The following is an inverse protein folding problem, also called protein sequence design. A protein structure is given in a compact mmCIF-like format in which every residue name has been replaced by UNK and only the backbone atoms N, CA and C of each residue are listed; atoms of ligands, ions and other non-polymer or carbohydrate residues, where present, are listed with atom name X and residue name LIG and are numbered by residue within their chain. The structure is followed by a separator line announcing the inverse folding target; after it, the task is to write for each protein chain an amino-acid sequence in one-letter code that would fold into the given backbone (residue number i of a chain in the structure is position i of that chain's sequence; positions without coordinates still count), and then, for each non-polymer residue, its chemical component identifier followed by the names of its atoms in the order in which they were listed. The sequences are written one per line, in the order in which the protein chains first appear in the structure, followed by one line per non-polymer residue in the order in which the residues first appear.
data_IF_044547703335
#
_entry.id   IF_044547703335
#
_cell.length_a   1.000
_cell.length_b   1.000
_cell.length_c   1.000
_cell.angle_alpha   90.00
_cell.angle_beta   90.00
_cell.angle_gamma   90.00
#
_symmetry.space_group_name_H-M   'P 1'
#
loop_
_entity.id
_entity.type
_entity.pdbx_description
1 polymer ?
#
# COMPACT_ATOMS: atom_id res chain seq x y z
N UNK A 1 -3.26 -13.02 1.99
CA UNK A 1 -3.65 -11.79 2.67
C UNK A 1 -2.19 -10.95 2.01
N UNK A 2 -2.18 -10.06 2.21
CA UNK A 2 -0.75 -9.32 2.39
C UNK A 2 -0.74 -8.35 2.70
N UNK A 3 0.58 -7.31 3.26
CA UNK A 3 0.96 -5.76 4.28
C UNK A 3 1.89 -5.32 3.71
N UNK A 4 1.44 -3.75 3.83
CA UNK A 4 2.60 -2.94 3.24
C UNK A 4 4.03 -3.12 4.03
N UNK A 5 5.05 -3.25 3.48
CA UNK A 5 6.18 -3.34 4.01
C UNK A 5 7.11 -2.52 3.40
N UNK A 6 7.93 -1.62 4.66
CA UNK A 6 8.74 -1.11 4.22
C UNK A 6 9.84 -1.57 5.07
N UNK A 7 11.37 -2.04 4.62
CA UNK A 7 12.67 -2.09 4.90
C UNK A 7 13.54 -1.17 6.43
N UNK A 8 12.66 0.06 6.61
CA UNK A 8 13.34 0.76 6.99
C UNK A 8 13.43 0.94 9.06
N UNK A 9 14.67 1.25 9.32
CA UNK A 9 14.97 1.06 10.89
C UNK A 9 14.60 2.33 11.14
N UNK A 10 14.80 2.93 13.13
CA UNK A 10 15.01 4.31 13.45
C UNK A 10 16.17 5.06 12.34
N UNK A 11 15.80 6.09 12.37
CA UNK A 11 16.42 6.72 11.91
C UNK A 11 16.35 7.18 9.90
N UNK A 12 15.48 6.03 9.48
CA UNK A 12 15.66 5.98 8.41
C UNK A 12 14.43 6.61 7.50
N UNK A 13 14.37 6.69 6.29
CA UNK A 13 12.86 6.85 5.44
C UNK A 13 13.48 7.10 4.15
N UNK A 14 12.26 7.02 3.64
CA UNK A 14 12.53 7.76 2.09
C UNK A 14 13.46 8.91 2.07
N UNK A 15 14.49 8.50 0.94
CA UNK A 15 15.59 8.95 0.43
C UNK A 15 16.70 8.17 1.33
N UNK A 16 16.70 7.36 1.87
CA UNK A 16 17.77 6.54 2.67
C UNK A 16 17.86 5.29 1.34
N UNK A 17 19.22 5.01 1.12
CA UNK A 17 19.60 3.58 0.31
C UNK A 17 20.04 2.49 0.95
N UNK A 18 18.90 1.62 0.73
CA UNK A 18 19.00 0.44 1.52
C UNK A 18 19.77 -0.72 0.98
N UNK A 19 20.19 -1.47 1.79
CA UNK A 19 21.21 -2.66 1.55
C UNK A 19 20.41 -4.29 1.33
N UNK A 20 20.66 -4.91 0.71
CA UNK A 20 20.07 -6.29 0.47
C UNK A 20 19.74 -6.78 1.82
N UNK A 21 20.70 -6.64 2.81
CA UNK A 21 21.24 -7.70 4.49
C UNK A 21 20.33 -7.12 5.20
N UNK A 22 19.75 -5.79 4.72
CA UNK A 22 18.46 -5.34 5.83
C UNK A 22 17.25 -5.74 5.46
N UNK A 23 17.19 -5.63 4.17
CA UNK A 23 15.69 -5.88 3.43
C UNK A 23 15.66 -7.25 4.02
N UNK A 24 16.15 -8.54 3.78
CA UNK A 24 16.27 -9.56 4.20
C UNK A 24 16.13 -9.76 5.77
N UNK A 25 17.07 -9.33 6.70
CA UNK A 25 16.55 -9.37 8.17
C UNK A 25 15.54 -8.59 8.27
N UNK A 26 14.99 -7.81 7.75
CA UNK A 26 13.26 -7.03 7.88
C UNK A 26 12.00 -8.06 7.12
N UNK A 27 11.98 -8.62 6.49
CA UNK A 27 11.41 -8.99 5.69
C UNK A 27 11.43 -10.62 6.73
N UNK A 28 12.47 -11.19 7.44
CA UNK A 28 12.44 -12.37 7.96
C UNK A 28 11.63 -12.44 9.47
N UNK A 29 11.19 -11.57 9.51
CA UNK A 29 10.17 -10.68 10.64
C UNK A 29 8.71 -11.21 10.15
N UNK A 30 8.36 -10.64 8.69
CA UNK A 30 6.82 -11.13 8.77
C UNK A 30 7.11 -12.10 7.69
N UNK A 31 7.67 -12.57 7.03
CA UNK A 31 7.63 -13.73 6.18
C UNK A 31 6.53 -15.10 6.26
N UNK A 32 6.97 -15.36 7.75
CA UNK A 32 6.37 -16.31 8.30
C UNK A 32 4.47 -16.15 8.33
N UNK A 33 4.05 -15.11 8.44
CA UNK A 33 2.92 -14.58 8.87
C UNK A 33 2.02 -14.03 7.76
N UNK A 34 2.48 -13.83 6.30
CA UNK A 34 1.77 -13.07 5.25
C UNK A 34 2.22 -14.01 3.86
N UNK A 35 1.81 -13.79 2.61
CA UNK A 35 1.78 -14.52 1.55
C UNK A 35 2.20 -13.39 0.70
N UNK A 36 1.75 -12.59 0.78
CA UNK A 36 1.78 -11.42 -0.30
C UNK A 36 2.57 -9.72 0.85
N UNK A 37 3.51 -9.02 -0.11
CA UNK A 37 3.92 -7.74 0.30
C UNK A 37 3.73 -6.91 -0.51
N UNK A 38 3.76 -5.47 -0.14
CA UNK A 38 3.17 -4.57 -0.90
C UNK A 38 4.64 -3.52 -0.69
N UNK A 39 5.29 -3.05 -1.92
CA UNK A 39 6.29 -1.91 -2.17
C UNK A 39 5.79 -0.40 -1.96
N UNK A 40 6.41 0.33 -2.39
CA UNK A 40 6.19 1.61 -2.68
C UNK A 40 7.07 2.13 -3.14
N UNK A 41 8.20 1.75 -3.76
CA UNK A 41 9.31 2.54 -4.83
C UNK A 41 9.90 1.55 -5.40
N UNK A 42 10.61 1.65 -6.56
CA UNK A 42 11.30 0.92 -6.99
C UNK A 42 13.35 1.67 -7.19
N UNK A 43 13.42 2.35 -6.65
CA UNK A 43 14.44 3.34 -6.20
C UNK A 43 15.16 3.21 -4.75
N UNK A 44 16.29 3.56 -4.74
CA UNK A 44 17.31 3.74 -3.22
C UNK A 44 17.35 2.47 -2.39
N UNK A 45 17.47 1.16 -3.54
CA UNK A 45 17.51 -0.09 -2.93
C UNK A 45 16.28 -0.70 -2.76
N UNK A 46 15.15 -0.06 -2.84
CA UNK A 46 13.36 -0.54 -3.04
C UNK A 46 13.66 -1.60 -4.09
N UNK A 47 14.44 -1.52 -5.24
CA UNK A 47 14.08 -2.09 -6.21
C UNK A 47 14.69 -3.93 -6.18
N UNK A 48 15.02 -3.52 -4.98
CA UNK A 48 15.61 -4.85 -4.12
C UNK A 48 14.41 -6.18 -3.78
N UNK A 49 13.97 -5.29 -3.31
CA UNK A 49 12.42 -6.50 -2.18
C UNK A 49 11.67 -6.83 -3.01
N UNK A 50 11.19 -6.75 -4.94
CA UNK A 50 10.60 -7.73 -4.81
C UNK A 50 11.16 -9.33 -5.17
N UNK A 51 12.34 -8.58 -5.70
CA UNK A 51 13.29 -10.16 -5.88
C UNK A 51 13.60 -11.39 -4.87
N UNK A 52 14.05 -10.31 -3.82
CA UNK A 52 14.10 -11.02 -2.53
C UNK A 52 12.49 -12.13 -1.64
N UNK A 53 11.39 -11.11 -1.96
CA UNK A 53 10.17 -11.24 -1.65
C UNK A 53 9.64 -13.10 -2.74
N UNK A 54 10.31 -12.97 -3.83
CA UNK A 54 9.92 -13.81 -4.62
C UNK A 54 10.59 -15.11 -4.14
N UNK A 55 11.83 -15.01 -3.40
CA UNK A 55 12.60 -16.20 -2.91
C UNK A 55 12.21 -16.32 -2.29
N UNK A 56 11.70 -16.10 -1.67
CA UNK A 56 11.18 -16.17 0.01
C UNK A 56 9.37 -16.86 0.28
N UNK A 57 9.14 -16.81 -1.45
CA UNK A 57 7.65 -17.62 -1.86
C UNK A 57 6.43 -16.55 -1.49
N UNK A 58 6.91 -15.37 -1.50
CA UNK A 58 5.94 -14.07 -1.47
C UNK A 58 5.15 -13.62 -2.67
N UNK A 59 3.99 -13.33 -2.71
CA UNK A 59 3.39 -12.48 -3.71
C UNK A 59 3.93 -11.41 -3.51
N UNK A 60 3.99 -10.06 -4.92
CA UNK A 60 4.56 -8.91 -4.79
C UNK A 60 3.43 -7.97 -5.56
N UNK A 61 2.77 -7.21 -4.83
CA UNK A 61 2.69 -5.86 -5.41
C UNK A 61 3.64 -4.89 -5.38
N UNK A 62 4.19 -4.13 -6.38
CA UNK A 62 5.16 -3.52 -6.82
C UNK A 62 4.91 -1.81 -6.65
N UNK A 63 5.15 -1.04 -5.78
CA UNK A 63 4.83 0.34 -5.83
C UNK A 63 5.69 1.28 -6.80
N UNK A 64 5.17 2.23 -7.50
CA UNK A 64 5.92 2.63 -8.59
C UNK A 64 5.79 4.08 -7.67
N UNK A 65 6.64 4.58 -7.26
CA UNK A 65 6.68 6.11 -6.81
C UNK A 65 6.89 7.26 -7.83
N UNK A 66 5.64 7.85 -7.96
CA UNK A 66 5.23 8.62 -9.00
C UNK A 66 4.90 10.21 -7.96
N UNK A 67 5.48 11.15 -8.16
CA UNK A 67 5.77 12.73 -7.67
C UNK A 67 6.01 13.54 -8.92
N UNK A 68 5.95 15.02 -8.15
CA UNK A 68 6.16 16.62 -9.03
C UNK A 68 7.85 16.35 -9.61
N UNK A 69 8.73 15.28 -9.10
CA UNK A 69 10.09 14.90 -9.86
C UNK A 69 9.91 14.50 -11.03
N UNK A 70 9.57 14.77 -12.19
CA UNK A 70 9.56 14.21 -13.26
C UNK A 70 11.21 13.05 -13.73
N UNK A 71 12.19 13.82 -13.29
CA UNK A 71 13.39 12.97 -13.75
C UNK A 71 13.50 11.60 -12.92
N UNK A 72 12.92 11.69 -11.41
CA UNK A 72 13.17 10.43 -10.22
C UNK A 72 11.76 9.20 -10.99
N UNK A 73 10.61 9.92 -11.32
CA UNK A 73 9.68 9.28 -11.83
C UNK A 73 10.40 8.45 -13.14
N UNK A 74 11.17 8.72 -14.30
CA UNK A 74 11.54 7.97 -15.05
C UNK A 74 12.45 6.93 -14.67
N UNK A 75 12.93 7.10 -13.54
CA UNK A 75 14.19 5.93 -12.99
C UNK A 75 12.59 5.20 -12.23
N UNK A 76 12.02 5.56 -11.53
CA UNK A 76 10.75 4.41 -11.06
C UNK A 76 10.40 3.35 -12.00
N UNK A 77 9.36 4.04 -12.91
CA UNK A 77 9.18 3.82 -14.02
C UNK A 77 9.81 2.43 -14.83
N UNK A 78 10.92 2.88 -15.52
CA UNK A 78 12.06 2.16 -15.95
C UNK A 78 12.34 1.04 -15.07
N UNK A 79 12.91 1.07 -13.74
CA UNK A 79 12.89 -0.06 -12.88
C UNK A 79 11.58 -0.86 -12.51
N UNK A 80 10.44 -0.42 -12.53
CA UNK A 80 9.58 -0.85 -12.35
C UNK A 80 9.23 -2.11 -13.40
N UNK A 81 9.31 -1.74 -14.38
CA UNK A 81 9.37 -2.30 -16.38
C UNK A 81 10.23 -3.44 -15.85
N UNK A 82 11.24 -3.24 -15.78
CA UNK A 82 12.74 -4.57 -15.25
C UNK A 82 12.12 -5.34 -14.43
N UNK A 83 11.34 -5.32 -13.34
CA UNK A 83 11.44 -5.62 -12.02
C UNK A 83 10.04 -6.61 -12.41
N UNK A 84 9.25 -6.25 -13.19
CA UNK A 84 7.73 -7.30 -13.58
C UNK A 84 8.53 -7.71 -14.97
N UNK A 85 9.47 -7.64 -15.91
CA UNK A 85 9.93 -8.76 -16.64
C UNK A 85 10.74 -9.72 -16.11
N UNK A 86 11.43 -9.23 -15.01
CA UNK A 86 12.32 -10.58 -14.34
C UNK A 86 11.34 -11.66 -13.70
N UNK A 87 10.00 -10.99 -13.54
CA UNK A 87 9.13 -12.30 -12.77
C UNK A 87 9.13 -11.92 -11.04
N UNK A 88 9.73 -10.54 -10.82
CA UNK A 88 9.67 -10.38 -9.92
C UNK A 88 8.68 -9.28 -8.90
N UNK A 89 7.44 -9.18 -10.41
CA UNK A 89 6.00 -8.41 -9.75
C UNK A 89 4.81 -9.19 -10.49
N UNK A 90 3.40 -9.68 -9.09
CA UNK A 90 2.50 -9.73 -9.57
C UNK A 90 1.61 -8.67 -9.83
N UNK A 91 1.53 -7.66 -9.72
CA UNK A 91 0.72 -6.51 -9.73
C UNK A 91 2.29 -5.30 -9.50
N UNK A 92 1.94 -4.42 -10.57
CA UNK A 92 2.31 -3.16 -10.40
C UNK A 92 1.14 -1.92 -10.26
N UNK A 93 1.71 -1.50 -8.92
CA UNK A 93 0.71 -0.15 -8.82
C UNK A 93 1.51 1.64 -9.03
N UNK A 94 0.92 1.84 -10.08
CA UNK A 94 1.78 3.02 -10.64
C UNK A 94 1.26 4.22 -10.13
N UNK A 95 1.73 5.14 -9.32
CA UNK A 95 1.51 6.13 -8.18
C UNK A 95 0.54 5.27 -6.89
N UNK A 96 0.75 6.74 -6.14
CA UNK A 96 0.09 6.37 -5.01
C UNK A 96 0.07 7.58 -4.63
N UNK A 97 -1.62 7.63 -3.88
CA UNK A 97 -2.56 8.88 -3.81
C UNK A 97 -1.74 10.32 -4.69
N UNK A 98 -0.74 9.99 -5.87
CA UNK A 98 -0.81 11.45 -7.06
C UNK A 98 -1.75 12.16 -7.01
N UNK A 99 -3.04 11.88 -6.88
CA UNK A 99 -4.22 12.59 -7.58
C UNK A 99 -4.98 13.09 -6.49
N UNK A 100 -4.68 12.78 -5.45
CA UNK A 100 -4.72 13.21 -3.98
C UNK A 100 -3.91 14.56 -3.56
N UNK A 101 -2.87 14.14 -3.56
CA UNK A 101 -2.06 14.96 -3.56
C UNK A 101 -1.63 16.02 -4.66
N UNK A 102 -1.92 15.72 -5.56
CA UNK A 102 -1.80 17.12 -6.65
C UNK A 102 -0.37 17.42 -7.47
N UNK A 103 0.43 16.41 -7.30
CA UNK A 103 1.37 16.17 -7.80
C UNK A 103 1.66 15.76 -9.59
N UNK A 104 0.67 15.04 -10.00
CA UNK A 104 0.76 15.53 -11.91
C UNK A 104 -1.00 15.17 -11.70
N UNK A 105 -1.31 15.70 -12.60
CA UNK A 105 -2.30 15.91 -13.74
C UNK A 105 -3.53 14.23 -14.24
N UNK A 106 -4.21 14.37 -14.00
CA UNK A 106 -4.91 12.87 -14.70
C UNK A 106 -4.22 12.50 -15.92
N UNK A 107 -3.85 13.29 -16.90
CA UNK A 107 -3.41 12.67 -18.13
C UNK A 107 -1.97 12.34 -18.17
N UNK A 108 -1.31 13.14 -17.33
CA UNK A 108 0.41 12.71 -16.87
C UNK A 108 0.47 11.30 -15.96
N UNK A 109 -0.66 11.25 -15.67
CA UNK A 109 -0.47 9.91 -14.65
C UNK A 109 -0.85 8.30 -15.65
N UNK A 110 -2.38 8.73 -16.62
CA UNK A 110 -2.51 8.17 -17.86
C UNK A 110 -1.34 7.81 -18.59
N UNK A 111 -0.42 8.56 -18.65
CA UNK A 111 0.57 8.22 -19.66
C UNK A 111 1.79 7.33 -19.03
N UNK A 112 2.03 7.71 -17.75
CA UNK A 112 3.00 6.16 -16.74
C UNK A 112 1.70 5.34 -16.75
N UNK A 113 0.99 5.09 -16.36
CA UNK A 113 0.24 3.62 -16.45
C UNK A 113 0.19 3.01 -17.45
N UNK A 114 -0.15 3.81 -18.78
CA UNK A 114 0.18 2.97 -20.50
C UNK A 114 1.35 2.77 -20.57
N UNK A 115 2.26 3.46 -19.94
CA UNK A 115 3.96 3.31 -19.96
C UNK A 115 4.48 1.82 -19.79
N UNK A 116 3.88 1.48 -18.47
CA UNK A 116 3.96 0.94 -17.36
C UNK A 116 3.21 -0.58 -18.53
N UNK A 117 2.19 -0.36 -18.80
CA UNK A 117 1.36 -1.34 -19.10
C UNK A 117 1.68 -2.15 -20.67
N UNK A 118 2.44 -0.91 -21.50
CA UNK A 118 3.12 -1.58 -22.80
C UNK A 118 4.22 -2.04 -22.51
N UNK A 119 5.08 -1.75 -21.23
CA UNK A 119 6.25 -2.01 -20.66
C UNK A 119 6.16 -3.51 -20.21
N UNK A 120 5.45 -3.92 -20.29
CA UNK A 120 5.07 -5.37 -19.50
C UNK A 120 4.41 -6.29 -20.05
N UNK A 121 4.60 -8.03 -19.70
CA UNK A 121 3.35 -8.65 -20.36
C UNK A 121 3.16 -9.71 -19.31
N UNK A 122 1.91 -9.99 -18.82
CA UNK A 122 1.07 -10.75 -17.96
C UNK A 122 0.93 -10.49 -16.52
N UNK A 123 1.23 -8.88 -16.38
CA UNK A 123 1.17 -8.34 -15.04
C UNK A 123 0.29 -7.23 -15.36
N UNK A 124 -0.75 -7.20 -14.28
CA UNK A 124 -1.55 -6.69 -14.02
C UNK A 124 -1.14 -5.28 -13.44
N UNK A 125 -1.73 -4.15 -14.05
CA UNK A 125 -1.29 -2.41 -13.71
C UNK A 125 -2.51 -2.21 -13.19
N UNK A 126 -2.28 -1.79 -12.05
CA UNK A 126 -3.54 -0.17 -11.47
C UNK A 126 -2.14 0.85 -10.96
N UNK A 127 -3.18 1.44 -10.46
CA UNK A 127 -3.31 3.21 -10.05
C UNK A 127 -3.96 2.77 -8.24
N UNK A 128 -3.22 3.58 -7.55
CA UNK A 128 -3.32 3.25 -6.06
C UNK A 128 -3.72 4.73 -5.37
N UNK A 129 -4.64 4.62 -5.11
CA UNK A 129 -5.52 5.86 -4.63
C UNK A 129 -6.65 5.63 -3.34
N UNK A 130 -7.30 7.08 -2.90
CA UNK A 130 -8.28 6.79 -2.38
C UNK A 130 -9.10 6.34 -3.03
N UNK A 131 -9.93 5.53 -2.27
CA UNK A 131 -11.73 4.56 -3.24
C UNK A 131 -12.00 5.18 -4.04
N UNK A 132 -12.75 6.88 -3.25
CA UNK A 132 -13.32 7.66 -3.93
C UNK A 132 -12.81 8.64 -4.99
N UNK A 133 -11.01 8.62 -5.60
CA UNK A 133 -10.69 8.94 -6.45
C UNK A 133 -10.86 8.12 -7.96
N UNK A 134 -11.56 7.22 -7.51
CA UNK A 134 -12.05 6.49 -8.72
C UNK A 134 -13.22 6.30 -9.49
N UNK A 135 -14.30 7.51 -8.11
CA UNK A 135 -15.54 7.84 -8.87
C UNK A 135 -15.48 9.20 -9.37
N UNK A 136 -14.41 9.42 -9.64
CA UNK A 136 -14.56 11.09 -9.81
C UNK A 136 -13.29 11.32 -11.41
N UNK A 137 -12.39 10.12 -10.89
CA UNK A 137 -11.55 9.65 -12.09
C UNK A 137 -11.77 8.50 -13.13
N UNK A 138 -13.25 8.63 -13.72
CA UNK A 138 -13.04 7.38 -14.99
C UNK A 138 -12.46 7.11 -16.02
N UNK A 139 -11.68 7.90 -16.35
CA UNK A 139 -10.58 7.90 -17.33
C UNK A 139 -9.46 6.95 -16.60
N UNK A 140 -8.97 7.04 -15.43
CA UNK A 140 -7.90 6.28 -14.86
C UNK A 140 -8.46 5.07 -14.54
N UNK A 141 -9.50 5.15 -14.16
CA UNK A 141 -10.82 3.58 -13.84
C UNK A 141 -10.52 2.72 -15.21
N UNK A 142 -10.74 3.77 -16.24
CA UNK A 142 -10.19 2.93 -17.79
C UNK A 142 -9.31 2.48 -18.08
N UNK A 143 -8.27 2.74 -17.37
CA UNK A 143 -6.87 3.02 -18.34
C UNK A 143 -6.14 1.71 -17.20
N UNK A 144 -6.61 1.27 -15.93
CA UNK A 144 -6.14 0.74 -15.23
C UNK A 144 -6.91 -0.66 -15.83
N UNK A 145 -5.95 -2.25 -15.23
CA UNK A 145 -6.12 -3.20 -15.15
C UNK A 145 -7.41 -3.94 -14.10
N UNK A 146 -6.43 -3.51 -12.99
CA UNK A 146 -6.79 -3.79 -11.59
C UNK A 146 -7.29 -2.46 -10.75
N UNK A 147 -8.71 -2.26 -9.77
CA UNK A 147 -8.28 -1.04 -9.34
C UNK A 147 -7.64 -1.15 -7.57
N UNK A 148 -7.01 -0.47 -7.37
CA UNK A 148 -6.05 -0.43 -6.26
C UNK A 148 -6.61 0.35 -5.24
N UNK A 149 -7.06 0.33 -4.63
CA UNK A 149 -8.09 1.37 -3.21
C UNK A 149 -7.45 1.16 -2.22
N UNK A 150 -6.53 2.57 -1.48
CA UNK A 150 -6.79 2.80 -0.24
C UNK A 150 -8.28 2.92 0.28
N UNK A 151 -8.01 2.47 1.25
CA UNK A 151 -9.48 2.23 2.33
C UNK A 151 -9.42 2.68 4.00
N UNK A 152 -9.51 3.58 4.50
CA UNK A 152 -9.00 4.03 5.74
C UNK A 152 -10.47 5.01 6.47
N UNK A 153 -11.19 3.78 6.77
CA UNK A 153 -12.15 4.72 8.20
C UNK A 153 -12.04 5.52 8.99
N UNK A 154 -10.45 5.21 9.45
CA UNK A 154 -9.67 6.45 10.84
C UNK A 154 -9.34 7.25 10.10
N UNK A 155 -8.69 7.89 8.91
CA UNK A 155 -8.61 9.27 7.99
C UNK A 155 -10.13 9.68 8.47
N UNK A 156 -11.17 8.98 7.70
CA UNK A 156 -12.32 9.78 7.79
C UNK A 156 -13.41 9.78 9.22
N UNK A 157 -12.51 9.52 10.05
CA UNK A 157 -13.20 10.28 11.31
C UNK A 157 -13.93 9.01 12.06
N UNK A 158 -14.33 7.93 11.59
CA UNK A 158 -14.95 6.96 11.82
C UNK A 158 -14.83 5.76 13.35
N UNK A 159 -15.69 6.05 14.46
CA UNK A 159 -15.29 5.56 15.30
C UNK A 159 -15.45 4.09 14.92
N UNK A 160 -14.47 3.14 15.92
CA UNK A 160 -13.94 2.14 15.76
C UNK A 160 -15.44 0.96 15.64
N UNK A 161 -16.05 1.00 16.52
CA UNK A 161 -17.18 0.16 16.16
C UNK A 161 -18.33 0.49 15.33
N UNK A 162 -17.76 1.16 14.15
CA UNK A 162 -18.83 1.26 12.56
C UNK A 162 -17.72 1.27 11.52
N UNK A 163 -16.05 0.76 11.76
CA UNK A 163 -15.29 1.12 11.21
C UNK A 163 -15.62 0.03 9.81
N UNK A 164 -15.59 -1.48 10.36
CA UNK A 164 -15.82 -2.33 9.35
C UNK A 164 -16.63 -2.12 8.77
N UNK A 165 -18.07 -1.79 9.25
CA UNK A 165 -19.07 -1.55 7.91
C UNK A 165 -18.74 -0.33 7.32
N UNK A 166 -18.11 0.77 7.36
CA UNK A 166 -17.21 1.91 6.76
C UNK A 166 -16.62 1.11 5.61
N UNK A 167 -16.11 0.16 6.19
CA UNK A 167 -15.21 -0.12 5.14
C UNK A 167 -15.68 -1.01 4.15
N UNK A 168 -16.51 -1.88 4.57
CA UNK A 168 -17.51 -2.58 3.48
C UNK A 168 -17.75 -1.38 2.54
N UNK A 169 -18.70 -0.61 3.14
CA UNK A 169 -19.18 0.72 2.09
C UNK A 169 -17.69 1.17 0.77
N UNK A 170 -16.70 1.35 1.31
CA UNK A 170 -15.77 1.73 0.89
C UNK A 170 -15.30 1.34 -0.27
N UNK A 171 -15.60 -0.41 0.01
CA UNK A 171 -14.61 -0.86 -0.66
C UNK A 171 -16.19 -1.77 -2.17
N UNK A 172 -17.36 -1.19 -1.52
CA UNK A 172 -18.48 -1.65 -2.54
C UNK A 172 -18.35 -0.55 -3.95
N UNK A 173 -18.12 0.72 -3.72
CA UNK A 173 -17.99 2.66 -4.36
C UNK A 173 -16.85 2.12 -4.93
N UNK A 174 -15.41 1.71 -4.33
CA UNK A 174 -14.55 0.89 -5.36
C UNK A 174 -14.93 -0.42 -6.45
N UNK A 175 -15.24 -0.73 -5.69
CA UNK A 175 -16.24 -1.88 -6.80
C UNK A 175 -16.85 -1.27 -7.72
N UNK A 176 -18.02 -0.50 -7.92
CA UNK A 176 -19.04 0.08 -8.67
C UNK A 176 -18.19 1.01 -9.51
N UNK A 177 -17.59 1.90 -9.08
CA UNK A 177 -16.40 2.77 -9.97
C UNK A 177 -15.65 1.23 -10.86
N UNK A 178 -15.01 0.90 -10.43
CA UNK A 178 -14.55 0.01 -11.18
C UNK A 178 -14.83 -1.35 -12.64
N UNK A 179 -16.29 -0.55 -12.45
CA UNK A 179 -17.08 -1.19 -13.19
C UNK A 179 -16.75 -3.04 -13.91
N UNK A 180 -16.78 -3.93 -13.16
CA UNK A 180 -16.18 -5.37 -13.28
C UNK A 180 -15.13 -5.58 -13.04
N UNK A 181 -13.68 -4.54 -13.30
CA UNK A 181 -12.55 -4.83 -12.75
C UNK A 181 -12.17 -5.44 -11.52
N UNK A 182 -11.66 -6.15 -11.31
CA UNK A 182 -10.79 -6.43 -10.23
C UNK A 182 -10.56 -5.12 -9.03
N UNK A 183 -10.98 -5.46 -7.80
CA UNK A 183 -10.62 -4.71 -7.03
C UNK A 183 -10.34 -4.88 -5.80
N UNK A 184 -8.28 -4.49 -5.48
CA UNK A 184 -7.74 -4.96 -3.83
C UNK A 184 -7.54 -3.26 -2.79
N UNK A 185 -7.92 -4.08 -1.89
CA UNK A 185 -7.94 -3.07 -0.72
C UNK A 185 -6.33 -3.03 -0.69
N UNK A 186 -6.06 -2.01 -1.30
CA UNK A 186 -4.17 -1.81 -1.38
C UNK A 186 -3.52 -1.13 -0.05
N UNK A 187 -4.50 -0.39 0.42
CA UNK A 187 -4.30 -0.18 1.65
C UNK A 187 -5.71 0.09 2.69
N UNK A 188 -5.03 -0.44 3.88
CA UNK A 188 -5.99 -0.50 4.96
C UNK A 188 -5.35 -0.42 6.55
N UNK A 189 -5.94 0.36 7.90
CA UNK A 189 -5.20 0.21 8.73
C UNK A 189 -5.89 0.72 10.18
N UNK A 190 -5.18 0.71 11.49
CA UNK A 190 -5.23 1.50 12.16
C UNK A 190 -4.50 1.59 13.57
N UNK A 191 -4.11 3.00 13.82
CA UNK A 191 -2.99 3.21 14.78
C UNK A 191 -3.15 2.93 16.30
N UNK A 192 -2.21 2.45 16.88
CA UNK A 192 -2.59 1.93 18.21
C UNK A 192 -2.22 3.13 19.24
N UNK A 193 -1.30 4.44 18.70
CA UNK A 193 -1.58 5.13 19.63
C UNK A 193 -1.16 6.65 18.54
N UNK A 194 -1.70 7.45 19.61
CA UNK A 194 -1.68 9.58 19.09
C UNK A 194 -2.72 9.90 18.82
N UNK A 195 -2.87 11.42 18.43
CA UNK A 195 -4.25 11.80 18.75
C UNK A 195 -5.62 11.13 17.80
N UNK A 196 -6.81 11.43 18.07
CA UNK A 196 -7.95 10.83 17.69
C UNK A 196 -8.32 11.16 16.46
N UNK A 197 -8.89 11.34 15.49
CA UNK A 197 -9.22 11.95 14.12
C UNK A 197 -10.68 11.66 14.34
N UNK A 198 -11.69 13.10 15.17
CA UNK A 198 -13.01 13.00 15.50
C UNK A 198 -13.39 12.11 16.10
N UNK A 199 -13.89 10.86 15.17
CA UNK A 199 -14.31 9.88 16.00
C UNK A 199 -13.60 8.72 16.36
N UNK A 200 -12.79 8.41 15.27
CA UNK A 200 -11.65 7.55 15.34
C UNK A 200 -10.72 7.40 16.36
N UNK A 201 -10.46 6.67 17.19
CA UNK A 201 -9.59 6.44 18.13
C UNK A 201 -8.58 5.89 18.32
N UNK A 202 -7.39 5.95 18.15
CA UNK A 202 -6.09 5.57 18.29
C UNK A 202 -6.17 4.67 19.63
N UNK A 203 -5.93 3.21 19.91
CA UNK A 203 -5.44 2.20 21.05
C UNK A 203 -5.27 0.47 20.87
N UNK A 204 -4.65 0.29 21.92
CA UNK A 204 -4.32 -0.85 21.61
C UNK A 204 -5.88 -1.83 20.94
N UNK A 205 -7.02 -1.28 21.98
CA UNK A 205 -8.22 -2.30 21.44
C UNK A 205 -9.43 -1.71 19.95
N UNK A 206 -8.76 -1.05 19.64
CA UNK A 206 -9.40 -0.22 18.62
C UNK A 206 -8.51 -1.10 17.28
N UNK A 207 -7.02 -1.05 17.72
CA UNK A 207 -6.31 -1.43 16.40
C UNK A 207 -6.44 -3.00 16.08
N UNK A 208 -6.47 -3.92 17.37
CA UNK A 208 -6.42 -5.35 16.86
C UNK A 208 -7.81 -5.29 16.63
N UNK A 209 -8.73 -4.65 17.38
CA UNK A 209 -10.39 -5.33 16.82
C UNK A 209 -10.02 -4.84 14.89
N UNK A 210 -9.94 -3.73 14.80
CA UNK A 210 -9.89 -3.13 13.13
C UNK A 210 -9.89 -4.62 12.38
N UNK A 211 -8.23 -4.94 12.91
CA UNK A 211 -7.54 -6.03 11.94
C UNK A 211 -8.30 -7.10 12.04
N UNK A 212 -8.55 -7.63 13.17
CA UNK A 212 -9.29 -8.73 13.45
C UNK A 212 -10.32 -9.12 12.32
N UNK A 213 -11.53 -7.94 12.53
CA UNK A 213 -12.86 -7.64 12.07
C UNK A 213 -12.47 -7.62 9.98
N UNK A 214 -11.28 -6.77 9.90
CA UNK A 214 -11.23 -6.71 8.68
C UNK A 214 -10.67 -8.17 7.89
N UNK A 215 -9.97 -8.79 8.82
CA UNK A 215 -9.13 -9.80 7.94
C UNK A 215 -10.54 -11.14 8.11
N UNK A 216 -10.97 -11.18 9.06
CA UNK A 216 -12.14 -12.34 8.97
C UNK A 216 -12.99 -11.86 7.92
N UNK A 217 -13.46 -10.45 7.51
CA UNK A 217 -14.44 -10.20 6.77
C UNK A 217 -13.77 -10.36 5.31
N UNK A 218 -12.63 -10.31 5.01
CA UNK A 218 -11.79 -10.51 4.01
C UNK A 218 -11.87 -12.27 3.49
N UNK A 219 -11.43 -12.62 4.45
CA UNK A 219 -11.78 -14.46 3.97
C UNK A 219 -13.20 -14.72 3.75
N UNK A 220 -14.22 -14.47 4.29
CA UNK A 220 -15.85 -14.69 4.58
C UNK A 220 -15.81 -14.43 2.94
N UNK A 221 -15.96 -13.37 2.41
CA UNK A 221 -16.58 -12.42 1.09
C UNK A 221 -15.28 -12.52 0.12
N UNK A 222 -13.95 -13.29 0.37
CA UNK A 222 -12.83 -13.12 -0.60
C UNK A 222 -12.51 -12.40 -1.32
N UNK A 223 -12.50 -11.18 -0.33
CA UNK A 223 -11.55 -9.74 -0.58
C UNK A 223 -9.98 -9.46 -0.65
N UNK A 224 -9.61 -9.58 -1.47
CA UNK A 224 -8.07 -9.12 -1.49
C UNK A 224 -7.50 -7.98 -0.73
N UNK A 225 -7.15 -8.20 0.87
CA UNK A 225 -6.26 -6.70 1.15
C UNK A 225 -4.78 -7.09 1.49
N UNK A 226 -4.01 -5.84 1.40
CA UNK A 226 -2.80 -5.45 1.95
C UNK A 226 -3.21 -4.67 3.04
N UNK A 227 -2.75 -5.10 4.47
CA UNK A 227 -3.04 -4.02 5.69
C UNK A 227 -1.77 -3.41 5.62
N UNK A 228 -1.95 -2.26 6.05
CA UNK A 228 -0.85 -1.09 6.34
C UNK A 228 -0.80 -1.20 7.78
N UNK A 229 0.47 -1.67 8.82
CA UNK A 229 1.26 -2.02 7.56
C UNK A 229 2.16 -2.92 8.93
N UNK A 230 3.42 -3.33 8.06
CA UNK A 230 4.35 -4.29 8.78
C UNK A 230 5.08 -3.32 10.19
N UNK A 231 5.37 -2.78 10.19
CA UNK A 231 6.31 -1.97 10.94
C UNK A 231 5.63 -0.43 11.65
N UNK A 232 6.27 -0.15 12.66
CA UNK A 232 6.47 1.47 13.34
C UNK A 232 7.42 1.69 12.84
N UNK A 233 7.34 3.48 12.26
CA UNK A 233 7.81 4.02 11.21
C UNK A 233 7.95 5.51 11.62
N UNK A 234 8.57 6.03 12.74
CA UNK A 234 9.12 6.91 13.64
C UNK A 234 8.72 8.38 11.78
N UNK A 235 9.32 8.24 10.95
CA UNK A 235 9.55 8.97 10.12
C UNK A 235 8.25 9.56 9.35
N UNK A 236 6.82 8.71 9.73
CA UNK A 236 5.92 9.20 8.91
C UNK A 236 5.42 10.28 9.62
N UNK A 237 5.89 11.01 11.16
CA UNK A 237 4.97 11.95 12.10
C UNK A 237 4.83 13.13 11.61
N UNK A 238 5.91 12.90 10.39
CA UNK A 238 5.98 15.04 9.23
C UNK A 238 4.99 14.81 8.51
N UNK A 239 4.55 13.71 8.16
CA UNK A 239 3.58 14.27 6.98
C UNK A 239 2.01 13.95 7.73
N UNK A 240 1.99 12.77 8.70
CA UNK A 240 0.75 12.67 9.43
C UNK A 240 0.12 12.33 10.64
N UNK A 241 1.23 13.30 11.25
CA UNK A 241 0.81 13.61 12.66
C UNK A 241 1.48 12.54 13.74
N UNK A 242 1.20 12.83 14.83
CA UNK A 242 1.77 11.65 16.28
C UNK A 242 1.39 10.36 15.63
N UNK A 243 0.11 9.94 15.12
CA UNK A 243 -0.43 8.38 15.05
C UNK A 243 0.46 8.13 13.59
N UNK A 244 1.34 9.00 12.54
CA UNK A 244 2.16 8.42 11.36
C UNK A 244 2.80 7.27 11.85
N UNK A 245 3.02 7.09 13.08
CA UNK A 245 4.38 6.12 13.46
C UNK A 245 3.88 4.93 14.48
N UNK A 246 2.89 4.53 14.19
CA UNK A 246 2.35 3.45 14.91
C UNK A 246 1.02 2.91 14.31
N UNK A 247 1.09 2.36 13.39
CA UNK A 247 0.74 1.62 12.24
C UNK A 247 1.07 -0.02 12.24
N UNK A 248 2.15 -0.06 12.58
CA UNK A 248 2.39 -1.64 12.52
C UNK A 248 2.11 -2.20 13.10
N UNK A 249 1.82 -3.81 12.53
CA UNK A 249 1.38 -5.11 13.37
C UNK A 249 2.89 -5.25 14.44
N UNK A 250 3.90 -5.13 13.92
CA UNK A 250 4.85 -4.83 14.68
C UNK A 250 5.71 -3.69 15.35
N UNK A 251 6.75 -3.55 16.40
CA UNK A 251 7.23 -2.43 16.66
C UNK A 251 8.34 -1.99 15.57
N UNK A 252 8.83 -1.01 16.05
CA UNK A 252 10.31 -0.68 15.07
C UNK A 252 11.26 -1.30 15.18
N UNK A 253 11.12 -2.33 16.43
CA UNK A 253 12.48 -3.32 16.59
C UNK A 253 11.95 -4.35 16.09
N UNK A 254 11.16 -5.01 15.89
CA UNK A 254 10.62 -6.35 15.30
C UNK A 254 9.46 -7.06 16.27
N UNK A 255 9.12 -6.33 17.29
CA UNK A 255 8.66 -7.37 17.95
C UNK A 255 7.39 -7.07 17.82
N UNK A 256 6.07 -8.36 17.99
CA UNK A 256 4.60 -8.43 17.42
C UNK A 256 3.92 -7.50 18.59
N UNK A 257 2.78 -6.72 18.24
CA UNK A 257 2.32 -5.94 19.30
C UNK A 257 1.43 -6.35 20.49
N UNK A 258 0.95 -7.58 19.01
CA UNK A 258 -0.87 -7.85 19.73
C UNK A 258 -1.12 -9.32 19.91
N UNK A 259 0.55 -9.93 20.28
CA UNK A 259 0.57 -11.45 20.95
C UNK A 259 1.77 -11.36 21.87
#
# INVERSE_FOLDING_TARGET
HGISFSPYVEGQGPGTQMGEAQIRERLAFIQPHVHHIRTFSCSEGNELMPAIAKENGLGTMVGVWLDDNREQNEIEIANAIEIANAGHADILGVGNEVLLRGDLTEDELIDYINRAKEGVSGVDVGYVDAYFEFEVHPRITAACDVILANCYPFWEGCPAEHALLYMKEMYRRAQAAGGGKRVIVSETGWPNIGTPTEGAVPSFENAIKYFVDTYRWAEEDGVEVFYFSSFDEAWKVDAEGDVGAYWGLWDKDGNTKYV
#
